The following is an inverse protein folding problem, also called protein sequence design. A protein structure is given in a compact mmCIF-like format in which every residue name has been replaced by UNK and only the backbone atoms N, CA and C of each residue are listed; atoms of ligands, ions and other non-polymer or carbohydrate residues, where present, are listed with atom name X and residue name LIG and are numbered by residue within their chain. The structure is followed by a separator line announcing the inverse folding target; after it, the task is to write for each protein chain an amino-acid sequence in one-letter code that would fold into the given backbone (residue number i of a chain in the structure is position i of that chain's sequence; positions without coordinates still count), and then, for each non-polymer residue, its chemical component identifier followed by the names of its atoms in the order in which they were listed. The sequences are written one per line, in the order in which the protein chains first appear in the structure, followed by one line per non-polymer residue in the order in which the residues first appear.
data_IF_871952555481
#
_entry.id   IF_871952555481
#
_cell.length_a   1.000
_cell.length_b   1.000
_cell.length_c   1.000
_cell.angle_alpha   90.00
_cell.angle_beta   90.00
_cell.angle_gamma   90.00
#
_symmetry.space_group_name_H-M   'P 1'
#
loop_
_entity.id
_entity.type
_entity.pdbx_description
1 polymer ?
#
# COMPACT_ATOMS: atom_id res chain seq x y z
N UNK A 1 -58.65 11.99 35.35
CA UNK A 1 -58.35 10.02 35.02
C UNK A 1 -57.40 10.42 33.72
N UNK A 2 -56.15 9.63 33.25
CA UNK A 2 -55.16 9.47 32.29
C UNK A 2 -55.10 7.94 32.33
N UNK A 3 -54.38 7.85 31.12
CA UNK A 3 -54.16 6.20 31.63
C UNK A 3 -52.94 5.83 31.32
N UNK A 4 -52.55 4.68 31.67
CA UNK A 4 -51.03 4.33 31.90
C UNK A 4 -50.03 4.19 31.27
N UNK A 5 -48.79 4.70 31.36
CA UNK A 5 -47.30 4.96 30.64
C UNK A 5 -47.20 3.25 30.20
N UNK A 6 -46.80 3.27 29.11
CA UNK A 6 -46.55 2.04 28.21
C UNK A 6 -44.95 1.72 28.54
N UNK A 7 -44.19 1.26 29.07
CA UNK A 7 -42.65 1.25 29.45
C UNK A 7 -41.93 -0.03 28.14
N UNK A 8 -41.39 0.05 27.36
CA UNK A 8 -40.77 -1.02 26.53
C UNK A 8 -39.84 -1.87 27.25
N UNK A 9 -39.47 -3.37 26.74
CA UNK A 9 -38.93 -4.55 27.85
C UNK A 9 -37.31 -4.17 27.47
N UNK A 10 -36.29 -4.47 28.31
CA UNK A 10 -34.88 -4.62 28.57
C UNK A 10 -34.51 -5.59 28.06
N UNK A 11 -33.98 -5.55 26.85
CA UNK A 11 -33.06 -7.01 26.52
C UNK A 11 -31.96 -7.14 26.74
N UNK A 12 -31.73 -7.89 27.46
CA UNK A 12 -30.53 -8.43 28.02
C UNK A 12 -29.70 -9.55 27.16
N UNK A 13 -28.42 -9.13 26.57
CA UNK A 13 -28.02 -10.10 25.46
C UNK A 13 -26.95 -10.26 26.34
N UNK A 14 -27.29 -11.75 26.95
CA UNK A 14 -26.14 -12.71 27.53
C UNK A 14 -24.68 -13.21 25.88
N UNK A 15 -23.64 -12.45 26.20
CA UNK A 15 -22.85 -13.35 25.47
C UNK A 15 -21.65 -14.34 26.25
N UNK A 16 -22.08 -16.02 26.17
CA UNK A 16 -21.39 -16.39 26.42
C UNK A 16 -19.71 -16.85 25.57
N UNK A 17 -19.04 -16.19 25.91
CA UNK A 17 -17.40 -16.66 25.45
C UNK A 17 -16.89 -17.82 25.72
N UNK A 18 -17.06 -18.85 25.13
CA UNK A 18 -16.34 -20.04 25.00
C UNK A 18 -14.75 -20.04 24.55
N UNK A 19 -14.26 -19.46 25.47
CA UNK A 19 -12.80 -19.71 25.01
C UNK A 19 -11.89 -21.25 25.21
N UNK A 20 -11.77 -21.38 23.61
CA UNK A 20 -11.04 -22.70 23.59
C UNK A 20 -9.61 -22.40 23.57
N UNK A 21 -8.60 -22.38 24.32
CA UNK A 21 -7.34 -22.64 24.46
C UNK A 21 -7.18 -23.87 23.31
N UNK A 22 -6.19 -22.92 21.84
CA UNK A 22 -5.56 -23.73 20.91
C UNK A 22 -4.35 -23.46 21.12
N UNK A 23 -3.28 -24.34 21.03
CA UNK A 23 -1.72 -24.85 21.11
C UNK A 23 -1.27 -24.61 19.24
N UNK A 24 -0.35 -23.92 19.17
CA UNK A 24 -0.09 -23.34 18.00
C UNK A 24 -0.35 -23.95 17.15
N UNK A 25 -0.41 -23.68 15.81
CA UNK A 25 -0.79 -24.86 14.88
C UNK A 25 0.24 -24.81 13.89
N UNK A 26 0.90 -25.83 13.17
CA UNK A 26 1.94 -25.92 12.43
C UNK A 26 1.52 -25.58 11.15
N UNK A 27 1.72 -24.13 10.94
CA UNK A 27 0.97 -23.55 9.35
C UNK A 27 1.45 -24.35 8.18
N UNK A 28 0.15 -24.54 7.30
CA UNK A 28 0.50 -25.27 6.06
C UNK A 28 1.15 -24.35 5.06
N UNK A 29 1.71 -24.81 4.15
CA UNK A 29 2.89 -24.22 3.07
C UNK A 29 1.81 -23.09 1.87
N UNK A 30 0.35 -23.52 2.28
CA UNK A 30 -0.98 -22.56 1.61
C UNK A 30 -0.85 -21.12 2.38
N UNK A 31 -0.35 -20.89 3.37
CA UNK A 31 -0.66 -19.63 4.33
C UNK A 31 0.74 -18.62 3.86
N UNK A 32 1.92 -19.35 4.08
CA UNK A 32 3.48 -19.05 3.12
C UNK A 32 3.35 -18.75 1.86
N UNK A 33 2.63 -18.96 1.05
CA UNK A 33 2.23 -18.85 -0.32
C UNK A 33 0.91 -17.73 -0.14
N UNK A 34 0.32 -17.40 0.31
CA UNK A 34 -0.34 -15.95 -0.03
C UNK A 34 -0.09 -15.05 0.61
N UNK A 35 1.02 -15.10 1.81
CA UNK A 35 1.36 -14.04 2.11
C UNK A 35 3.43 -13.55 1.02
N UNK A 36 3.36 -15.10 0.42
CA UNK A 36 4.50 -14.99 -0.85
C UNK A 36 3.90 -14.33 -1.70
N UNK A 37 2.57 -14.22 -2.15
CA UNK A 37 1.92 -14.34 -3.17
C UNK A 37 0.98 -12.31 -3.39
N UNK A 38 0.98 -11.63 -1.70
CA UNK A 38 0.73 -10.85 -1.64
C UNK A 38 2.32 -10.05 -1.32
N UNK A 39 3.23 -10.50 -1.12
CA UNK A 39 4.33 -10.00 -1.64
C UNK A 39 5.24 -9.93 -3.10
N UNK A 40 4.65 -10.79 -3.39
CA UNK A 40 4.86 -10.96 -5.42
C UNK A 40 4.19 -10.53 -6.32
N UNK A 41 2.95 -10.01 -5.75
CA UNK A 41 2.04 -9.25 -6.81
C UNK A 41 2.89 -8.00 -7.35
N UNK A 42 3.72 -7.11 -6.70
CA UNK A 42 4.46 -6.21 -7.66
C UNK A 42 5.58 -6.72 -8.15
N UNK A 43 6.38 -8.29 -8.05
CA UNK A 43 7.63 -8.72 -8.57
C UNK A 43 7.18 -9.36 -9.79
N UNK A 44 5.75 -9.62 -10.15
CA UNK A 44 5.21 -10.25 -11.09
C UNK A 44 5.75 -12.63 -11.19
N UNK A 45 5.46 -12.73 -9.95
CA UNK A 45 5.64 -14.27 -9.47
C UNK A 45 4.55 -14.90 -9.69
N UNK A 46 4.03 -15.41 -10.39
CA UNK A 46 2.50 -16.33 -10.62
C UNK A 46 2.83 -18.30 -10.07
N UNK A 47 2.34 -18.43 -9.04
CA UNK A 47 1.86 -20.04 -8.96
C UNK A 47 0.17 -20.04 -8.50
N UNK A 48 -0.09 -21.16 -8.95
CA UNK A 48 -1.10 -21.79 -8.94
C UNK A 48 -2.13 -21.30 -8.20
N UNK A 49 -3.59 -21.75 -8.06
CA UNK A 49 -4.58 -21.42 -7.12
C UNK A 49 -5.29 -22.54 -6.79
N UNK A 50 -5.09 -22.86 -5.69
CA UNK A 50 -6.13 -23.88 -4.81
C UNK A 50 -6.42 -23.53 -3.72
N UNK A 51 -7.12 -22.79 -2.61
CA UNK A 51 -7.33 -22.58 -1.21
C UNK A 51 -6.04 -21.77 -0.86
N UNK A 52 -6.57 -20.79 -0.29
CA UNK A 52 -6.19 -19.63 0.87
C UNK A 52 -7.06 -18.67 1.51
N UNK A 53 -7.42 -19.04 3.16
CA UNK A 53 -8.44 -17.97 3.74
C UNK A 53 -7.77 -16.71 3.65
N UNK A 54 -7.79 -15.63 3.51
CA UNK A 54 -7.55 -14.49 3.69
C UNK A 54 -8.91 -13.30 4.46
N UNK A 55 -8.38 -13.50 5.77
CA UNK A 55 -8.85 -12.38 6.39
C UNK A 55 -9.56 -11.40 5.61
N UNK A 56 -11.03 -10.85 4.91
CA UNK A 56 -11.49 -9.86 4.28
C UNK A 56 -11.88 -8.30 5.07
N UNK A 57 -11.13 -7.84 5.28
CA UNK A 57 -12.01 -6.38 6.10
C UNK A 57 -12.62 -5.61 5.14
N UNK A 58 -13.69 -4.89 5.49
CA UNK A 58 -14.72 -3.88 5.14
C UNK A 58 -13.87 -2.40 5.33
N UNK A 59 -13.37 -1.51 3.86
CA UNK A 59 -12.44 -0.78 4.04
C UNK A 59 -13.27 0.24 5.14
N UNK A 60 -14.80 0.28 5.73
CA UNK A 60 -15.14 1.58 6.62
C UNK A 60 -15.30 0.83 8.08
N UNK A 61 -15.15 -0.33 8.41
CA UNK A 61 -14.82 -0.78 9.56
C UNK A 61 -13.48 -0.34 9.86
N UNK A 62 -12.19 -0.21 9.21
CA UNK A 62 -11.12 0.04 9.37
C UNK A 62 -10.52 1.74 10.25
N UNK A 63 -11.57 2.50 9.91
CA UNK A 63 -11.20 3.85 10.16
C UNK A 63 -11.91 3.85 11.57
N UNK A 64 -13.35 3.18 11.54
CA UNK A 64 -14.21 3.18 12.65
C UNK A 64 -13.49 2.48 14.17
N UNK A 65 -13.19 1.02 13.92
CA UNK A 65 -12.19 0.31 14.59
C UNK A 65 -10.88 1.27 15.02
N UNK A 66 -10.10 1.93 14.60
CA UNK A 66 -8.64 1.49 14.51
C UNK A 66 -8.67 3.39 15.05
N UNK A 67 -9.46 4.29 14.00
CA UNK A 67 -9.32 5.26 14.25
C UNK A 67 -10.74 5.38 16.03
N UNK A 68 -11.82 5.93 15.47
CA UNK A 68 -12.61 6.66 16.14
C UNK A 68 -13.25 5.52 17.92
N UNK A 69 -13.02 4.83 17.59
CA UNK A 69 -13.52 3.68 18.85
C UNK A 69 -12.12 2.66 18.82
N UNK A 70 -11.01 3.13 18.74
CA UNK A 70 -8.98 2.80 18.70
C UNK A 70 -8.52 3.81 19.55
N UNK A 71 -7.31 3.64 19.36
CA UNK A 71 -6.08 4.56 20.27
C UNK A 71 -5.97 5.87 19.85
N UNK A 72 -6.72 5.90 18.18
CA UNK A 72 -6.40 7.56 17.92
C UNK A 72 -7.92 8.35 17.95
N UNK A 73 -8.64 8.20 19.43
CA UNK A 73 -9.76 9.20 19.30
C UNK A 73 -9.97 10.44 18.86
N UNK A 74 -8.54 11.32 19.03
CA UNK A 74 -8.60 12.61 18.55
C UNK A 74 -8.49 13.48 17.43
N UNK A 75 -8.33 12.29 16.33
CA UNK A 75 -8.06 12.68 14.87
C UNK A 75 -8.74 11.48 14.36
N UNK A 76 -8.94 12.03 12.59
CA UNK A 76 -9.34 10.79 11.67
C UNK A 76 -8.12 10.04 11.32
N UNK A 77 -8.53 9.19 10.81
CA UNK A 77 -7.75 8.08 10.39
C UNK A 77 -6.79 8.10 9.31
N UNK A 78 -5.69 8.76 9.51
CA UNK A 78 -5.25 8.68 8.22
C UNK A 78 -4.37 7.99 6.78
N UNK A 79 -4.96 8.27 5.69
CA UNK A 79 -4.72 6.91 5.02
C UNK A 79 -3.65 7.90 4.07
N UNK A 80 -2.04 7.48 3.75
CA UNK A 80 -1.41 7.51 2.84
C UNK A 80 -1.49 7.02 1.92
N UNK A 81 -1.62 7.90 0.56
CA UNK A 81 -1.88 7.31 -0.71
C UNK A 81 -0.90 7.89 -1.88
N UNK A 82 0.20 6.68 -2.84
CA UNK A 82 0.92 7.01 -3.82
C UNK A 82 -0.06 7.41 -5.16
N UNK A 83 0.07 8.68 -5.26
CA UNK A 83 -0.31 9.39 -6.53
C UNK A 83 -0.13 8.85 -8.11
N UNK A 84 1.07 8.70 -7.81
CA UNK A 84 1.54 7.31 -9.16
C UNK A 84 0.92 6.33 -9.71
N UNK A 85 0.11 5.43 -8.83
CA UNK A 85 -0.29 4.53 -8.88
C UNK A 85 -1.80 4.59 -9.40
N UNK A 86 -2.12 5.39 -9.12
CA UNK A 86 -3.30 6.48 -9.64
C UNK A 86 -3.63 7.05 -10.50
N UNK A 87 -2.33 7.83 -11.02
CA UNK A 87 -1.91 8.49 -12.28
C UNK A 87 -1.79 7.39 -13.28
N UNK A 88 -1.71 5.99 -13.31
CA UNK A 88 -1.36 4.61 -13.99
C UNK A 88 -2.81 3.82 -14.24
N UNK A 89 -3.74 3.88 -13.10
CA UNK A 89 -4.80 3.42 -12.77
C UNK A 89 -6.26 4.30 -13.84
N UNK A 90 -5.76 6.09 -13.82
CA UNK A 90 -6.57 6.39 -14.38
C UNK A 90 -6.67 6.21 -16.07
N UNK A 91 -5.44 6.66 -16.13
CA UNK A 91 -5.03 6.43 -17.96
C UNK A 91 -5.52 4.83 -18.74
N UNK A 92 -5.49 4.39 -17.78
CA UNK A 92 -5.52 2.44 -18.43
C UNK A 92 -6.73 2.13 -18.82
N UNK A 93 -7.80 3.23 -18.03
CA UNK A 93 -9.41 3.33 -18.42
C UNK A 93 -9.40 3.72 -20.09
N UNK A 94 -8.72 4.65 -20.11
CA UNK A 94 -9.22 5.55 -21.55
C UNK A 94 -8.36 4.87 -22.88
N UNK A 95 -6.92 4.30 -22.70
CA UNK A 95 -6.66 3.66 -23.92
C UNK A 95 -6.99 3.16 -24.60
N UNK A 96 -8.45 2.58 -24.22
CA UNK A 96 -9.08 2.40 -25.58
C UNK A 96 -10.67 2.79 -25.38
N UNK A 97 -11.16 3.94 -26.12
CA UNK A 97 -12.73 4.78 -26.01
C UNK A 97 -12.36 5.68 -25.02
N UNK A 98 -11.26 7.14 -25.19
CA UNK A 98 -11.55 8.70 -25.39
C UNK A 98 -12.65 9.22 -25.86
N UNK A 99 -12.94 8.19 -27.10
CA UNK A 99 -13.63 9.66 -27.98
C UNK A 99 -15.32 9.65 -26.98
N UNK A 100 -15.95 8.88 -26.40
CA UNK A 100 -16.82 9.26 -25.82
C UNK A 100 -16.95 9.42 -24.32
N UNK A 101 -15.61 9.03 -23.82
CA UNK A 101 -15.76 9.71 -21.83
C UNK A 101 -16.10 11.39 -21.88
N UNK A 102 -15.86 12.07 -22.29
CA UNK A 102 -15.99 13.56 -22.26
C UNK A 102 -14.73 14.23 -21.79
N UNK A 103 -14.82 15.66 -21.34
CA UNK A 103 -13.74 16.61 -21.15
C UNK A 103 -13.12 15.90 -19.63
N UNK A 104 -11.59 15.89 -19.92
CA UNK A 104 -10.99 15.54 -18.73
C UNK A 104 -10.99 13.94 -17.88
N UNK A 105 -11.40 13.28 -18.87
CA UNK A 105 -12.34 11.84 -18.27
C UNK A 105 -11.23 11.47 -17.18
N UNK A 106 -10.28 11.55 -16.96
CA UNK A 106 -9.33 10.90 -16.30
C UNK A 106 -9.60 11.58 -14.35
N UNK A 107 -10.01 12.89 -14.49
CA UNK A 107 -9.72 13.92 -13.51
C UNK A 107 -10.47 14.31 -13.14
N UNK A 108 -12.12 13.66 -14.17
CA UNK A 108 -13.18 13.24 -13.73
C UNK A 108 -13.73 12.23 -12.77
N UNK A 109 -12.81 10.81 -13.05
CA UNK A 109 -13.01 9.83 -12.34
C UNK A 109 -12.45 10.02 -11.23
N UNK A 110 -11.27 10.65 -11.05
CA UNK A 110 -10.47 10.92 -9.80
C UNK A 110 -11.79 11.72 -8.55
N UNK A 111 -11.91 13.32 -9.10
CA UNK A 111 -13.02 13.47 -8.62
C UNK A 111 -13.94 11.86 -8.22
N UNK A 112 -14.95 11.48 -8.75
CA UNK A 112 -15.80 10.46 -7.81
C UNK A 112 -14.72 9.42 -6.77
N UNK A 113 -13.78 9.51 -7.45
CA UNK A 113 -12.88 8.09 -6.28
C UNK A 113 -12.47 9.24 -4.75
N UNK A 114 -12.60 10.68 -5.13
CA UNK A 114 -12.22 11.67 -3.74
C UNK A 114 -13.48 11.65 -3.00
N UNK A 115 -14.68 11.67 -3.99
CA UNK A 115 -15.93 11.81 -3.25
C UNK A 115 -16.85 10.96 -2.30
N UNK A 116 -16.49 9.33 -3.39
CA UNK A 116 -16.21 8.17 -2.66
C UNK A 116 -15.48 8.03 -1.21
N UNK A 117 -14.11 8.93 -1.00
CA UNK A 117 -13.15 8.29 0.05
C UNK A 117 -13.87 9.08 1.23
N UNK A 118 -14.52 10.77 0.79
CA UNK A 118 -15.17 11.27 1.92
C UNK A 118 -16.66 10.82 2.50
N UNK A 119 -17.44 9.97 2.15
CA UNK A 119 -18.22 8.75 2.29
C UNK A 119 -17.39 8.41 4.02
N UNK A 120 -16.43 8.00 3.66
CA UNK A 120 -15.67 7.67 5.16
C UNK A 120 -15.13 8.67 5.99
N UNK A 121 -14.79 7.88 7.24
CA UNK A 121 -14.34 8.84 8.29
C UNK A 121 -12.66 9.06 8.00
N UNK A 122 -11.92 9.22 7.43
CA UNK A 122 -10.92 9.49 6.78
C UNK A 122 -10.53 10.40 6.37
N UNK A 123 -8.91 10.50 6.60
CA UNK A 123 -8.26 11.84 6.02
C UNK A 123 -7.36 10.99 5.17
N UNK A 124 -6.95 12.01 3.98
CA UNK A 124 -6.26 11.41 2.64
C UNK A 124 -5.38 12.30 2.45
N UNK A 125 -3.60 11.41 2.81
CA UNK A 125 -2.40 11.84 2.04
C UNK A 125 -1.87 11.55 0.71
N UNK A 126 -2.46 12.47 -0.34
CA UNK A 126 -2.08 12.16 -1.04
C UNK A 126 -0.48 12.32 -1.34
N UNK A 127 0.53 11.46 -1.80
CA UNK A 127 2.32 11.71 -1.63
C UNK A 127 2.17 11.29 -3.25
N UNK A 128 2.88 12.74 -3.83
CA UNK A 128 3.42 12.39 -5.67
C UNK A 128 5.23 12.40 -5.50
N UNK A 129 5.47 12.07 -6.37
CA UNK A 129 7.15 11.48 -6.56
C UNK A 129 7.73 12.74 -6.63
N UNK A 130 9.15 12.64 -6.00
CA UNK A 130 9.94 14.30 -6.20
C UNK A 130 10.56 13.98 -7.00
N UNK A 131 11.55 15.21 -7.10
CA UNK A 131 12.81 15.58 -8.31
C UNK A 131 14.09 14.31 -8.03
N UNK A 132 13.90 13.65 -6.60
CA UNK A 132 15.28 12.81 -6.43
C UNK A 132 15.48 11.60 -6.27
N UNK A 133 13.80 11.19 -7.07
CA UNK A 133 13.59 9.79 -7.66
C UNK A 133 14.86 9.32 -8.80
N UNK A 134 15.58 7.82 -8.29
CA UNK A 134 16.64 7.60 -9.21
C UNK A 134 16.19 7.44 -10.59
N UNK A 135 17.13 7.86 -11.24
CA UNK A 135 17.01 8.86 -13.05
C UNK A 135 16.96 7.60 -13.87
N UNK A 136 16.68 5.77 -13.56
CA UNK A 136 16.58 4.82 -13.98
C UNK A 136 15.53 3.53 -13.10
N UNK A 137 14.51 3.72 -13.73
CA UNK A 137 13.98 2.32 -12.67
C UNK A 137 13.41 1.48 -14.26
N UNK A 138 13.50 -0.12 -13.68
CA UNK A 138 13.02 -1.05 -14.90
C UNK A 138 14.00 -1.24 -15.65
N UNK A 139 15.17 -0.68 -16.29
CA UNK A 139 15.93 -0.48 -17.44
C UNK A 139 15.68 0.49 -18.03
N UNK A 140 14.38 1.52 -17.92
CA UNK A 140 14.09 2.85 -18.69
C UNK A 140 14.68 4.00 -17.36
N UNK A 141 14.88 5.00 -18.72
CA UNK A 141 14.66 6.51 -18.24
C UNK A 141 13.60 7.09 -17.36
N UNK A 142 13.40 7.10 -16.41
CA UNK A 142 12.11 8.00 -15.61
C UNK A 142 11.76 8.96 -16.22
N UNK A 143 10.83 9.56 -16.53
CA UNK A 143 10.67 10.92 -17.02
C UNK A 143 10.90 11.97 -16.61
N UNK A 144 11.85 12.68 -16.45
CA UNK A 144 11.49 13.98 -15.02
C UNK A 144 10.48 14.90 -15.15
N UNK A 145 10.05 15.53 -16.55
CA UNK A 145 8.51 15.95 -16.41
C UNK A 145 7.57 15.86 -15.35
N UNK A 146 6.95 16.74 -14.94
CA UNK A 146 5.87 16.08 -13.93
C UNK A 146 4.41 15.48 -14.58
N UNK A 147 3.81 14.81 -15.07
CA UNK A 147 2.49 14.10 -15.29
C UNK A 147 1.33 15.31 -14.83
N UNK A 148 1.34 15.58 -16.82
CA UNK A 148 -0.19 17.07 -17.13
C UNK A 148 -1.03 16.64 -16.30
N UNK A 149 -1.88 15.30 -15.26
CA UNK A 149 -2.76 15.59 -14.58
C UNK A 149 -2.33 15.90 -12.98
N UNK A 150 -0.99 16.11 -12.92
CA UNK A 150 -0.74 16.37 -11.21
C UNK A 150 -1.44 17.63 -11.05
N UNK A 151 -1.27 18.78 -11.57
CA UNK A 151 -1.64 19.89 -10.95
C UNK A 151 -3.19 19.97 -10.94
N UNK A 152 -4.04 19.36 -11.69
CA UNK A 152 -5.80 18.95 -11.77
C UNK A 152 -6.04 17.71 -10.58
N UNK A 153 -5.48 17.15 -10.07
CA UNK A 153 -5.18 16.07 -9.00
C UNK A 153 -5.34 16.73 -7.92
N UNK A 154 -4.04 17.63 -7.67
CA UNK A 154 -3.48 18.54 -6.29
C UNK A 154 -5.15 19.53 -6.23
N UNK A 155 -5.19 20.30 -7.20
CA UNK A 155 -6.41 21.02 -7.00
C UNK A 155 -7.70 20.65 -6.18
N UNK A 156 -7.78 19.38 -6.81
CA UNK A 156 -9.15 18.64 -6.53
C UNK A 156 -8.77 17.88 -5.17
N UNK A 157 -7.73 17.08 -4.73
CA UNK A 157 -7.65 16.82 -3.65
C UNK A 157 -7.58 17.50 -2.54
N UNK A 158 -6.95 18.95 -2.59
CA UNK A 158 -7.53 19.63 -1.63
C UNK A 158 -8.23 21.03 -1.63
N UNK A 159 -9.43 20.71 -2.65
CA UNK A 159 -10.51 21.23 -2.69
C UNK A 159 -11.85 20.22 -1.75
N UNK A 160 -11.65 19.03 -1.95
CA UNK A 160 -11.72 18.09 -0.95
C UNK A 160 -11.84 18.04 0.59
N UNK A 161 -10.37 18.56 0.36
CA UNK A 161 -9.84 19.00 2.15
C UNK A 161 -8.46 17.81 2.40
N UNK A 162 -8.47 17.46 1.52
CA UNK A 162 -6.92 16.11 1.46
C UNK A 162 -6.02 17.14 1.68
N UNK A 163 -4.55 16.56 2.53
CA UNK A 163 -3.55 16.67 2.20
C UNK A 163 -2.82 16.21 0.68
N UNK A 164 -1.59 17.34 0.23
CA UNK A 164 -0.75 16.88 -0.77
C UNK A 164 0.44 17.32 -0.39
N UNK A 165 1.63 16.22 -1.06
CA UNK A 165 2.86 16.16 -0.49
C UNK A 165 3.52 15.81 -1.63
N UNK A 166 4.59 16.45 -2.08
CA UNK A 166 5.59 15.91 -2.66
C UNK A 166 6.61 14.98 -1.89
N UNK A 167 6.97 14.23 -2.63
CA UNK A 167 7.96 13.94 -1.69
C UNK A 167 9.68 14.50 -2.00
N UNK A 168 10.49 14.24 -1.31
CA UNK A 168 11.93 14.27 -1.91
C UNK A 168 12.62 13.29 -2.90
N UNK A 169 12.15 11.90 -2.78
CA UNK A 169 12.71 11.23 -3.77
C UNK A 169 11.47 10.05 -4.32
N UNK A 170 11.01 8.91 -3.51
CA UNK A 170 10.19 8.14 -4.28
C UNK A 170 8.47 8.41 -3.17
N UNK A 171 7.78 8.76 -3.94
CA UNK A 171 6.25 8.62 -2.97
C UNK A 171 6.33 7.07 -1.85
N UNK A 172 6.54 6.06 -2.38
CA UNK A 172 6.74 4.99 -1.37
C UNK A 172 7.46 4.81 -0.41
N UNK A 173 8.14 5.43 -0.35
CA UNK A 173 9.60 5.69 0.53
C UNK A 173 9.10 6.45 1.52
N UNK A 174 8.79 7.85 0.90
CA UNK A 174 8.34 8.95 2.20
C UNK A 174 6.75 8.40 2.87
N UNK A 175 5.83 7.53 2.13
CA UNK A 175 4.54 7.03 2.73
C UNK A 175 5.19 5.94 3.45
N UNK A 176 6.03 5.38 3.53
CA UNK A 176 6.50 4.07 4.58
C UNK A 176 7.39 4.94 5.85
N UNK A 177 7.97 6.29 5.74
CA UNK A 177 8.56 6.98 6.94
C UNK A 177 7.36 7.46 7.80
N UNK A 178 6.78 8.05 6.42
CA UNK A 178 5.43 8.54 7.53
C UNK A 178 4.47 7.87 8.36
N UNK A 179 4.26 6.91 7.99
CA UNK A 179 3.59 5.47 8.71
C UNK A 179 4.37 5.19 9.79
N UNK A 180 6.24 4.79 9.53
CA UNK A 180 6.67 4.61 10.78
C UNK A 180 6.60 5.51 11.87
N UNK A 181 6.59 6.81 11.62
CA UNK A 181 6.36 7.77 12.77
C UNK A 181 4.95 8.04 12.99
N UNK A 182 4.26 7.51 12.45
CA UNK A 182 2.62 7.28 13.06
C UNK A 182 2.29 9.38 12.30
N UNK A 183 2.66 9.22 11.38
CA UNK A 183 2.07 10.54 10.70
C UNK A 183 0.46 10.55 10.34
N UNK A 184 0.93 9.21 9.40
CA UNK A 184 -0.38 8.31 9.24
C UNK A 184 -0.37 7.14 9.44
N UNK A 185 -1.80 6.30 9.56
CA UNK A 185 -2.30 5.08 10.08
C UNK A 185 -1.87 3.82 9.14
N UNK A 186 -1.84 4.53 7.54
CA UNK A 186 -1.66 3.13 7.02
C UNK A 186 -1.52 3.64 5.01
N UNK A 187 -0.67 2.85 4.79
CA UNK A 187 -0.56 2.99 3.30
C UNK A 187 -1.34 2.59 2.17
N UNK A 188 -2.21 3.06 1.19
CA UNK A 188 -2.74 2.34 0.06
C UNK A 188 -1.55 2.17 -0.97
N UNK A 189 -1.04 0.99 -1.06
CA UNK A 189 -0.68 0.95 -2.44
C UNK A 189 -0.76 -0.49 -2.85
N UNK A 190 -1.20 -0.45 -4.09
CA UNK A 190 -0.91 -2.05 -4.34
C UNK A 190 0.85 -2.82 -4.45
N UNK A 191 1.43 -2.44 -4.58
CA UNK A 191 2.61 -2.61 -4.07
C UNK A 191 3.34 -2.76 -3.28
N UNK A 192 4.64 -3.70 -3.10
CA UNK A 192 5.19 -4.26 -1.83
C UNK A 192 6.23 -3.42 -0.72
N UNK A 193 6.32 -2.25 -1.91
CA UNK A 193 7.79 -1.67 -1.74
C UNK A 193 7.67 -0.71 -0.49
N UNK A 194 6.52 -0.35 -0.12
CA UNK A 194 6.08 0.18 1.20
C UNK A 194 6.83 -0.69 2.08
N UNK A 195 6.74 -1.96 2.26
CA UNK A 195 7.19 -2.62 3.17
C UNK A 195 8.36 -2.87 3.58
N UNK A 196 9.48 -2.85 2.02
CA UNK A 196 10.24 -3.02 2.44
C UNK A 196 11.36 -1.78 2.67
N UNK A 197 10.59 -0.45 2.48
CA UNK A 197 10.80 0.84 3.33
C UNK A 197 10.18 0.81 4.79
N UNK A 198 9.92 0.14 4.91
CA UNK A 198 10.00 -0.47 6.34
C UNK A 198 8.22 0.26 6.69
N UNK A 199 7.55 0.57 5.90
CA UNK A 199 5.75 0.69 6.19
C UNK A 199 5.12 -0.79 7.18
N UNK A 200 4.65 -0.43 8.36
CA UNK A 200 3.97 -0.87 9.50
C UNK A 200 2.81 -1.33 8.60
N UNK A 201 1.40 -0.62 8.05
CA UNK A 201 0.50 -1.02 7.70
C UNK A 201 0.49 -0.79 6.16
N UNK A 202 0.65 -1.97 6.07
CA UNK A 202 -0.08 -1.72 4.38
C UNK A 202 -1.63 -2.01 3.79
N UNK A 203 -2.51 -1.66 3.08
CA UNK A 203 -3.79 -1.43 2.73
C UNK A 203 -3.98 -1.88 1.55
N UNK A 204 -4.28 -2.34 0.68
CA UNK A 204 -4.38 -3.05 -0.54
C UNK A 204 -5.82 -3.34 -0.83
N UNK A 205 -6.04 -2.88 -1.78
CA UNK A 205 -7.60 -3.57 -2.69
C UNK A 205 -8.02 -4.51 -2.96
N UNK A 206 -8.88 -5.36 -2.70
CA UNK A 206 -8.57 -6.79 -2.20
C UNK A 206 -9.82 -7.03 -4.25
N UNK A 207 -9.62 -7.46 -5.08
CA UNK A 207 -10.52 -8.49 -5.83
C UNK A 207 -11.39 -8.86 -4.92
N UNK A 208 -12.68 -9.23 -5.41
CA UNK A 208 -13.45 -10.59 -4.69
C UNK A 208 -12.82 -11.63 -5.74
N UNK A 209 -13.30 -12.74 -5.47
CA UNK A 209 -13.16 -14.24 -6.03
C UNK A 209 -13.96 -14.17 -6.87
N UNK A 210 -15.09 -13.68 -7.27
CA UNK A 210 -16.06 -13.55 -7.95
C UNK A 210 -16.06 -12.65 -9.42
N UNK A 211 -15.01 -12.19 -9.44
CA UNK A 211 -14.57 -11.36 -10.19
C UNK A 211 -12.94 -11.33 -10.73
N UNK A 212 -12.62 -12.57 -10.98
CA UNK A 212 -11.35 -13.49 -11.07
C UNK A 212 -12.16 -14.12 -12.40
N UNK A 213 -11.52 -13.52 -13.43
CA UNK A 213 -12.14 -14.44 -14.89
C UNK A 213 -10.77 -15.83 -14.87
N UNK A 214 -10.94 -16.67 -15.07
CA UNK A 214 -10.30 -17.75 -15.18
C UNK A 214 -9.73 -18.28 -16.42
N UNK A 215 -9.21 -17.07 -17.33
CA UNK A 215 -8.86 -17.34 -19.01
C UNK A 215 -7.51 -16.95 -19.05
N UNK A 216 -6.73 -18.64 -19.37
CA UNK A 216 -5.59 -18.42 -19.74
C UNK A 216 -4.02 -19.03 -18.92
N UNK A 217 -4.57 -19.16 -17.69
CA UNK A 217 -3.70 -19.18 -16.38
C UNK A 217 -2.81 -18.02 -16.16
N UNK A 218 -2.88 -16.80 -16.82
CA UNK A 218 -2.53 -15.46 -16.00
C UNK A 218 -4.52 -14.95 -15.60
N UNK A 219 -3.84 -15.04 -13.94
CA UNK A 219 -4.59 -14.29 -13.11
C UNK A 219 -4.68 -13.04 -13.52
N UNK A 220 -5.82 -12.34 -14.56
CA UNK A 220 -5.75 -10.54 -14.90
C UNK A 220 -6.84 -10.60 -13.59
N UNK A 221 -6.76 -10.23 -12.76
CA UNK A 221 -7.35 -8.94 -12.07
C UNK A 221 -7.42 -8.16 -12.77
N UNK A 222 -9.02 -7.50 -13.21
CA UNK A 222 -8.78 -6.58 -13.95
C UNK A 222 -8.35 -5.37 -12.79
N UNK A 223 -7.61 -4.31 -13.26
CA UNK A 223 -7.74 -3.30 -12.41
C UNK A 223 -8.47 -3.02 -11.61
N UNK A 224 -8.21 -3.06 -10.11
CA UNK A 224 -9.29 -3.02 -8.98
C UNK A 224 -10.27 -1.72 -9.47
N UNK A 225 -11.94 -1.80 -9.74
CA UNK A 225 -12.71 -0.87 -10.35
C UNK A 225 -12.93 -0.05 -9.17
N UNK A 226 -12.72 1.33 -9.14
CA UNK A 226 -13.40 2.18 -8.12
C UNK A 226 -14.49 2.57 -8.39
N UNK A 227 -15.89 2.07 -8.34
CA UNK A 227 -16.90 2.13 -8.69
C UNK A 227 -17.74 1.87 -6.99
N UNK A 228 -18.67 3.20 -7.55
CA UNK A 228 -19.69 3.30 -5.81
C UNK A 228 -19.81 2.31 -5.60
N UNK A 229 -20.31 1.08 -6.59
CA UNK A 229 -21.30 -0.10 -6.28
C UNK A 229 -20.10 -0.95 -6.04
N UNK A 230 -18.74 -1.03 -6.18
CA UNK A 230 -17.55 -2.22 -5.59
C UNK A 230 -17.71 -1.87 -4.23
N UNK A 231 -18.03 -3.77 -4.06
CA UNK A 231 -17.73 -3.74 -2.34
C UNK A 231 -16.13 -3.79 -2.14
N UNK A 232 -16.42 -2.23 -0.82
CA UNK A 232 -15.49 -2.26 0.01
C UNK A 232 -14.53 -3.38 0.58
N UNK A 233 -13.98 -4.01 0.25
CA UNK A 233 -13.08 -5.34 0.69
C UNK A 233 -11.75 -4.65 0.45
N UNK A 234 -11.00 -4.64 1.53
CA UNK A 234 -9.42 -4.54 1.39
C UNK A 234 -8.58 -5.50 2.50
N UNK A 235 -7.42 -5.53 1.72
CA UNK A 235 -6.29 -6.79 2.56
C UNK A 235 -5.35 -6.00 3.20
N UNK A 236 -5.32 -5.89 4.61
CA UNK A 236 -4.03 -5.03 5.23
C UNK A 236 -3.08 -6.40 5.75
N UNK A 237 -1.94 -5.74 5.10
CA UNK A 237 -0.51 -6.52 5.76
C UNK A 237 -0.04 -5.74 6.77
N UNK A 238 0.11 -6.10 7.98
CA UNK A 238 1.25 -5.36 9.17
C UNK A 238 2.28 -5.90 9.55
N UNK A 239 3.50 -5.35 9.41
CA UNK A 239 4.51 -5.68 9.43
C UNK A 239 5.39 -6.91 10.37
N UNK A 240 4.15 -6.41 11.53
CA UNK A 240 4.13 -7.30 12.69
C UNK A 240 3.60 -9.15 12.05
N UNK A 241 2.93 -9.18 11.21
CA UNK A 241 2.15 -10.16 10.53
C UNK A 241 3.43 -11.07 9.49
N UNK A 242 4.10 -10.36 8.77
CA UNK A 242 5.61 -10.41 8.23
C UNK A 242 6.39 -11.49 9.37
N UNK A 243 6.96 -10.94 10.12
CA UNK A 243 7.82 -10.93 11.22
C UNK A 243 6.96 -12.34 11.76
N UNK A 244 5.87 -12.61 12.65
CA UNK A 244 4.68 -13.63 13.22
C UNK A 244 4.70 -14.63 12.43
N UNK A 245 4.41 -14.10 11.15
CA UNK A 245 3.58 -15.44 10.57
C UNK A 245 4.42 -16.09 9.33
N UNK A 246 5.02 -14.79 8.56
CA UNK A 246 6.43 -15.22 7.43
C UNK A 246 7.45 -15.66 7.84
N UNK A 247 7.60 -15.20 9.18
CA UNK A 247 9.03 -15.68 10.00
C UNK A 247 10.63 -14.80 9.34
N UNK A 248 10.01 -13.90 8.49
CA UNK A 248 10.49 -12.25 7.63
C UNK A 248 10.37 -11.53 9.09
N UNK A 249 12.06 -11.09 9.00
CA UNK A 249 12.51 -9.91 9.44
C UNK A 249 12.43 -8.32 8.35
N UNK A 250 12.13 -7.78 8.83
CA UNK A 250 12.13 -6.45 7.92
C UNK A 250 13.98 -6.36 7.08
N UNK A 251 14.63 -7.36 7.34
CA UNK A 251 15.90 -7.09 6.67
C UNK A 251 16.06 -8.35 5.73
N UNK A 252 15.16 -8.54 6.00
CA UNK A 252 14.95 -10.46 5.15
C UNK A 252 14.21 -9.61 4.10
N UNK A 253 13.37 -8.79 3.67
CA UNK A 253 12.22 -8.06 2.45
C UNK A 253 13.66 -7.63 1.72
N UNK A 254 14.92 -7.09 2.13
CA UNK A 254 15.76 -6.62 1.47
C UNK A 254 16.49 -7.70 0.71
N UNK A 255 16.98 -9.03 1.49
CA UNK A 255 17.73 -10.29 1.04
C UNK A 255 16.79 -10.54 -0.78
N UNK A 256 15.07 -10.45 -0.32
CA UNK A 256 14.44 -10.81 -1.03
C UNK A 256 13.96 -9.95 -2.29
N UNK A 257 13.98 -8.42 -2.34
CA UNK A 257 14.24 -8.02 -3.36
C UNK A 257 15.53 -7.74 -4.34
N UNK A 258 16.90 -8.23 -3.82
CA UNK A 258 18.04 -8.36 -4.26
C UNK A 258 17.92 -9.48 -5.17
N UNK A 259 17.42 -10.92 -4.46
CA UNK A 259 17.32 -12.03 -5.51
C UNK A 259 16.16 -12.47 -6.20
N UNK A 260 15.38 -11.46 -6.16
CA UNK A 260 13.83 -11.85 -7.01
C UNK A 260 13.97 -10.67 -8.11
N UNK A 261 14.25 -9.65 -7.85
CA UNK A 261 14.71 -8.27 -8.49
C UNK A 261 13.72 -7.63 -8.28
N UNK A 262 13.84 -6.15 -8.50
CA UNK A 262 13.02 -4.66 -7.84
C UNK A 262 12.90 -3.87 -9.01
N UNK A 263 12.46 -2.70 -8.48
CA UNK A 263 12.27 -1.64 -9.45
C UNK A 263 13.40 -1.26 -10.34
N UNK A 264 14.73 -1.35 -9.10
CA UNK A 264 15.89 -1.00 -9.62
C UNK A 264 17.10 -1.84 -9.93
N UNK A 265 16.09 -3.21 -9.94
CA UNK A 265 17.46 -4.01 -10.55
C UNK A 265 16.31 -4.75 -11.09
N UNK A 266 15.82 -5.14 -12.21
CA UNK A 266 14.68 -6.23 -12.32
C UNK A 266 15.05 -7.84 -12.88
N UNK A 267 16.48 -7.43 -13.06
CA UNK A 267 17.01 -9.59 -12.90
C UNK A 267 17.21 -9.87 -11.55
N UNK A 268 17.66 -9.67 -10.27
CA UNK A 268 18.16 -9.51 -9.06
C UNK A 268 18.69 -10.92 -9.72
N UNK A 269 18.86 -12.17 -9.01
CA UNK A 269 20.14 -13.10 -9.08
C UNK A 269 19.22 -14.37 -10.05
N UNK A 270 19.69 -14.26 -11.36
CA UNK A 270 19.36 -15.32 -12.24
C UNK A 270 19.09 -16.17 -11.66
N UNK A 271 18.04 -17.22 -12.14
CA UNK A 271 17.64 -18.57 -11.93
C UNK A 271 17.07 -18.78 -10.00
N UNK A 272 17.19 -17.57 -9.15
CA UNK A 272 16.51 -17.89 -8.13
C UNK A 272 15.13 -17.40 -7.86
N UNK A 273 14.45 -18.49 -7.89
CA UNK A 273 12.60 -18.17 -7.80
C UNK A 273 12.39 -18.07 -6.71
N UNK A 274 11.28 -17.23 -6.27
CA UNK A 274 10.53 -17.35 -4.97
C UNK A 274 10.60 -17.76 -3.79
N UNK A 275 10.16 -19.21 -4.06
CA UNK A 275 10.49 -20.19 -3.13
C UNK A 275 11.93 -20.57 -2.45
N UNK A 276 13.01 -20.68 -3.63
CA UNK A 276 14.21 -20.39 -3.04
C UNK A 276 14.70 -19.32 -2.14
N UNK A 277 14.41 -18.07 -2.83
CA UNK A 277 14.63 -16.89 -1.92
C UNK A 277 13.95 -16.99 -1.02
N UNK A 278 12.76 -17.03 -0.80
CA UNK A 278 12.46 -17.20 0.76
C UNK A 278 13.15 -17.87 1.61
N UNK A 279 13.21 -19.30 1.26
CA UNK A 279 14.11 -20.35 1.63
C UNK A 279 15.48 -19.53 2.40
N UNK A 280 16.09 -18.79 1.57
CA UNK A 280 17.43 -18.23 1.78
C UNK A 280 17.17 -17.19 2.55
N UNK A 281 16.05 -16.47 2.58
CA UNK A 281 16.04 -15.50 4.03
C UNK A 281 15.56 -15.80 5.26
N UNK A 282 15.62 -17.36 5.30
CA UNK A 282 15.40 -17.70 6.90
C UNK A 282 17.34 -18.35 7.47
N UNK A 283 17.52 -18.12 6.14
CA UNK A 283 19.30 -18.05 7.01
C UNK A 283 19.93 -17.15 7.51
N UNK A 284 19.36 -16.14 7.88
CA UNK A 284 20.04 -14.77 8.34
C UNK A 284 20.87 -14.12 7.47
N UNK A 285 20.88 -14.66 6.34
CA UNK A 285 21.73 -13.54 5.61
C UNK A 285 21.06 -12.20 4.96
N UNK A 286 19.95 -11.79 5.36
CA UNK A 286 19.22 -10.41 4.66
C UNK A 286 19.83 -9.67 5.76
N UNK A 287 19.73 -10.27 7.44
CA UNK A 287 20.33 -9.43 8.71
C UNK A 287 21.32 -9.09 8.45
N UNK A 288 22.22 -10.22 8.18
CA UNK A 288 23.79 -10.16 8.39
C UNK A 288 24.22 -8.76 7.36
N UNK A 289 23.54 -9.07 6.00
CA UNK A 289 24.03 -8.10 4.85
C UNK A 289 23.47 -6.59 5.05
N UNK A 290 22.46 -6.48 5.94
CA UNK A 290 21.66 -5.41 5.93
C UNK A 290 22.78 -4.73 7.34
N UNK A 291 23.01 -5.58 8.10
CA UNK A 291 23.86 -4.94 9.53
C UNK A 291 25.63 -4.30 8.76
N UNK A 292 25.80 -4.96 7.58
CA UNK A 292 27.09 -4.92 7.23
C UNK A 292 26.53 -3.48 6.56
N UNK A 293 26.01 -3.28 5.37
CA UNK A 293 25.08 -1.86 4.79
C UNK A 293 25.27 -0.66 5.69
N UNK A 294 24.80 -1.02 7.18
CA UNK A 294 24.24 0.16 7.64
C UNK A 294 25.75 0.45 8.73
N UNK A 295 26.93 -0.29 9.22
CA UNK A 295 27.47 -0.45 10.23
C UNK A 295 29.21 -0.40 9.86
N UNK A 296 29.35 -0.49 8.59
CA UNK A 296 30.59 -1.04 8.16
C UNK A 296 30.85 0.29 6.98
N UNK A 297 32.00 0.94 7.35
CA UNK A 297 33.06 1.39 5.94
C UNK A 297 33.04 0.57 4.87
N UNK A 298 32.93 1.02 3.12
CA UNK A 298 33.07 0.83 1.74
C UNK A 298 34.10 -0.37 2.44
N UNK A 299 35.34 0.01 2.89
CA UNK A 299 36.57 -1.67 2.48
C UNK A 299 36.26 -2.42 3.48
N UNK A 300 35.68 -2.37 4.68
CA UNK A 300 35.17 -3.39 5.50
C UNK A 300 33.97 -4.06 5.02
N UNK A 301 33.00 -3.75 4.23
CA UNK A 301 31.99 -4.23 3.30
C UNK A 301 32.83 -4.68 2.30
N UNK A 302 33.77 -4.48 1.66
CA UNK A 302 34.06 -4.79 0.58
C UNK A 302 34.95 -6.36 1.28
N UNK A 303 35.40 -6.26 1.98
CA UNK A 303 36.48 -7.41 2.51
C UNK A 303 34.80 -8.75 3.46
N UNK A 304 33.71 -8.01 3.56
CA UNK A 304 33.00 -8.51 4.17
C UNK A 304 31.98 -9.75 2.73
N UNK A 305 31.65 -8.91 1.73
CA UNK A 305 31.21 -9.58 0.86
C UNK A 305 31.07 -10.68 -0.13
N UNK A 306 33.16 -10.97 -0.02
CA UNK A 306 32.82 -12.65 -0.38
C UNK A 306 32.85 -13.48 0.77
N UNK A 307 32.90 -13.35 1.91
CA UNK A 307 32.14 -14.27 2.99
C UNK A 307 30.99 -14.55 3.15
N UNK A 308 30.36 -13.24 2.78
CA UNK A 308 28.82 -13.69 2.96
C UNK A 308 28.31 -14.16 1.54
N UNK A 309 28.78 -13.82 0.61
CA UNK A 309 28.62 -14.85 -1.18
C UNK A 309 28.66 -16.21 -0.59
N UNK A 310 29.96 -16.58 0.00
CA UNK A 310 30.54 -18.09 0.30
C UNK A 310 29.00 -18.39 1.20
N UNK A 311 28.60 -17.82 1.86
CA UNK A 311 27.38 -18.56 3.08
C UNK A 311 26.65 -18.29 2.06
N UNK A 312 26.09 -17.12 1.07
CA UNK A 312 24.51 -17.73 0.17
C UNK A 312 24.91 -19.19 -0.56
N UNK A 313 26.14 -19.00 -1.16
CA UNK A 313 26.67 -20.10 -2.17
C UNK A 313 26.13 -21.26 -1.49
N UNK A 314 26.67 -21.98 -0.39
CA UNK A 314 26.70 -23.15 0.68
C UNK A 314 25.44 -23.17 1.03
N UNK A 315 24.63 -22.19 1.67
CA UNK A 315 22.78 -22.64 1.86
C UNK A 315 22.10 -22.95 0.28
N UNK A 316 22.46 -22.40 -0.52
CA UNK A 316 21.83 -23.21 -1.85
C UNK A 316 22.78 -24.62 -2.22
N UNK A 317 24.03 -24.82 -1.86
CA UNK A 317 25.07 -26.59 -1.65
C UNK A 317 24.30 -27.41 -1.24
N UNK A 318 23.84 -26.98 -0.15
CA UNK A 318 24.06 -27.64 0.81
C UNK A 318 22.66 -27.70 1.81
N UNK A 319 21.77 -26.48 1.29
CA UNK A 319 20.35 -26.60 2.84
C UNK A 319 20.64 -27.44 3.41
N UNK A 320 21.49 -26.81 4.81
CA UNK A 320 21.62 -27.46 6.11
C UNK A 320 20.18 -27.75 6.88
N UNK A 321 19.96 -26.59 6.78
CA UNK A 321 17.96 -27.10 7.87
C UNK A 321 16.96 -26.95 6.65
N UNK A 322 17.03 -27.70 5.62
CA UNK A 322 16.02 -28.01 4.65
C UNK A 322 15.03 -27.17 4.43
N UNK A 323 15.24 -25.54 4.50
CA UNK A 323 14.70 -24.09 4.61
C UNK A 323 13.74 -23.93 2.97
N UNK A 324 14.92 -24.60 1.62
CA UNK A 324 14.54 -24.07 0.15
C UNK A 324 14.14 -25.62 -0.12
N UNK A 325 14.14 -27.32 0.26
CA UNK A 325 13.60 -28.33 0.11
C UNK A 325 14.69 -28.84 -0.84
N UNK A 326 15.58 -28.14 -1.65
CA UNK A 326 16.09 -28.98 -2.48
C UNK A 326 17.68 -28.34 -2.41
N UNK A 327 18.83 -28.90 -2.97
CA UNK A 327 19.99 -28.68 -3.78
C UNK A 327 19.90 -27.61 -4.73
N UNK A 328 20.25 -26.40 -4.81
CA UNK A 328 21.11 -25.56 -6.44
C UNK A 328 22.04 -25.45 -6.31
N UNK A 329 22.97 -26.57 -6.47
CA UNK A 329 24.47 -26.50 -6.97
C UNK A 329 24.48 -25.58 -8.24
N UNK A 330 24.12 -25.62 -9.21
CA UNK A 330 23.84 -24.70 -10.68
C UNK A 330 23.63 -23.20 -10.15
N UNK A 331 22.52 -22.96 -9.26
CA UNK A 331 22.68 -21.90 -8.95
C UNK A 331 23.69 -20.91 -8.01
N UNK A 332 23.91 -22.03 -6.89
CA UNK A 332 25.34 -21.29 -6.42
C UNK A 332 26.34 -21.42 -7.12
N UNK A 333 26.52 -21.93 -8.10
CA UNK A 333 27.88 -21.17 -9.09
C UNK A 333 27.16 -20.36 -10.05
N UNK A 334 26.09 -20.26 -9.97
CA UNK A 334 25.90 -18.64 -11.28
C UNK A 334 26.32 -17.28 -10.12
N UNK A 335 26.48 -17.63 -9.03
CA UNK A 335 26.25 -16.17 -7.89
C UNK A 335 27.14 -15.85 -8.44
N UNK A 336 27.37 -14.28 -9.29
CA UNK A 336 27.98 -13.72 -9.70
C UNK A 336 29.10 -12.93 -8.64
N UNK A 337 30.50 -12.43 -8.59
CA UNK A 337 31.25 -11.80 -7.55
C UNK A 337 30.47 -10.69 -7.31
N UNK A 338 30.19 -10.12 -8.13
CA UNK A 338 29.56 -8.47 -8.38
C UNK A 338 28.29 -8.46 -7.48
N UNK A 339 27.49 -9.38 -7.08
CA UNK A 339 26.44 -9.92 -6.10
C UNK A 339 26.58 -9.73 -4.72
N UNK A 340 25.81 -8.91 -4.10
CA UNK A 340 25.01 -8.02 -4.17
C UNK A 340 25.05 -7.08 -4.68
N UNK A 341 24.12 -6.29 -5.40
CA UNK A 341 24.66 -4.48 -6.20
C UNK A 341 24.62 -4.06 -4.91
N UNK A 342 25.44 -3.05 -4.29
CA UNK A 342 25.79 -2.27 -3.41
C UNK A 342 24.76 -1.41 -3.40
N UNK A 343 24.86 -0.73 -4.59
CA UNK A 343 24.25 0.69 -4.84
C UNK A 343 23.12 0.06 -4.68
N UNK A 344 22.20 -0.49 -5.73
CA UNK A 344 20.74 -0.80 -5.53
C UNK A 344 20.17 -0.70 -3.99
N UNK A 345 21.35 -1.63 -3.15
CA UNK A 345 21.07 -2.07 -1.61
C UNK A 345 20.92 -0.89 -1.12
N UNK A 346 21.60 0.30 -1.25
CA UNK A 346 21.51 1.66 -0.39
C UNK A 346 20.58 2.20 -0.75
N UNK A 347 20.11 2.21 -2.14
CA UNK A 347 18.72 3.18 -2.89
C UNK A 347 17.22 2.40 -1.36
N UNK A 348 17.27 1.36 -1.07
CA UNK A 348 16.31 0.97 -0.10
C UNK A 348 16.58 1.08 1.21
N UNK A 349 17.46 1.46 1.74
CA UNK A 349 17.93 2.23 3.08
C UNK A 349 18.12 2.99 3.46
N UNK A 350 18.49 4.02 2.10
CA UNK A 350 18.77 5.66 2.59
C UNK A 350 18.03 6.17 1.11
N UNK A 351 16.85 5.85 1.38
CA UNK A 351 16.41 6.98 0.35
C UNK A 351 15.93 8.63 0.31
N UNK A 352 15.87 9.18 -0.19
CA UNK A 352 15.85 10.51 -0.62
C UNK A 352 14.16 10.76 0.06
N UNK A 353 14.41 11.64 1.41
CA UNK A 353 13.22 11.73 2.01
C UNK A 353 12.98 13.07 2.58
N UNK A 354 11.75 13.27 3.28
CA UNK A 354 11.57 14.85 3.35
C UNK A 354 12.08 14.92 5.06
N UNK A 355 12.73 16.06 5.43
CA UNK A 355 12.62 16.16 6.92
C UNK A 355 11.31 16.57 7.68
N UNK A 356 11.37 15.85 9.25
CA UNK A 356 10.44 15.75 9.90
C UNK A 356 9.46 17.10 10.06
N UNK A 357 9.74 18.21 9.80
CA UNK A 357 9.06 19.52 10.28
C UNK A 357 8.13 19.71 9.32
N UNK A 358 8.59 19.19 7.67
CA UNK A 358 7.74 19.06 6.70
C UNK A 358 6.20 18.35 6.81
N UNK A 359 6.52 17.39 6.96
CA UNK A 359 5.06 16.35 7.37
C UNK A 359 4.29 17.10 8.83
N UNK A 360 4.97 18.25 9.33
CA UNK A 360 3.81 19.01 10.41
C UNK A 360 3.11 19.94 9.60
N UNK A 361 3.21 20.54 8.48
CA UNK A 361 2.74 20.80 7.67
C UNK A 361 0.99 20.36 6.75
N UNK A 362 1.21 19.21 6.98
CA UNK A 362 -0.01 18.37 6.36
C UNK A 362 -1.15 18.69 7.16
N UNK A 363 -1.05 19.18 8.15
CA UNK A 363 -2.38 19.39 9.03
C UNK A 363 -3.23 18.85 8.96
N UNK A 364 -4.55 18.94 9.76
CA UNK A 364 -5.73 18.22 10.07
C UNK A 364 -6.42 18.17 8.69
N UNK A 365 -7.61 17.33 8.85
CA UNK A 365 -8.46 17.56 8.10
C UNK A 365 -9.09 18.73 7.63
N UNK A 366 -9.48 19.30 6.21
CA UNK A 366 -10.39 20.52 6.13
C UNK A 366 -11.39 20.05 5.56
N UNK A 367 -12.63 21.10 6.28
CA UNK A 367 -13.91 20.95 5.31
C UNK A 367 -14.14 20.68 4.22
N UNK A 368 -14.81 20.45 3.19
CA UNK A 368 -14.24 20.31 1.65
C UNK A 368 -15.20 21.72 1.09
N UNK A 369 -14.47 22.50 0.52
CA UNK A 369 -14.65 23.63 -0.30
C UNK A 369 -15.43 23.48 -1.63
N UNK A 370 -17.00 23.75 -1.41
CA UNK A 370 -17.59 23.40 -2.16
C UNK A 370 -17.56 24.27 -3.43
N UNK A 371 -17.23 26.16 -2.76
CA UNK A 371 -16.95 26.90 -4.02
C UNK A 371 -15.96 26.66 -4.96
N UNK A 372 -14.73 26.12 -4.60
CA UNK A 372 -13.75 26.04 -5.05
C UNK A 372 -13.46 24.46 -6.17
N UNK A 373 -14.66 23.28 -5.48
CA UNK A 373 -14.45 22.45 -6.43
C UNK A 373 -15.79 22.83 -7.27
N UNK A 374 -16.92 23.57 -7.51
CA UNK A 374 -17.46 24.49 -8.00
C UNK A 374 -16.65 24.49 -8.88
N UNK A 375 -15.91 26.34 -9.56
CA UNK A 375 -14.75 26.14 -10.26
C UNK A 375 -14.30 25.15 -10.82
N UNK A 376 -13.58 24.46 -9.99
CA UNK A 376 -12.38 23.38 -10.44
C UNK A 376 -13.24 22.02 -11.39
N UNK A 377 -14.88 22.04 -11.37
CA UNK A 377 -15.70 20.88 -12.17
C UNK A 377 -16.07 22.23 -13.37
N UNK A 378 -16.31 23.07 -13.04
CA UNK A 378 -16.70 24.03 -14.37
C UNK A 378 -15.46 23.90 -15.12
N UNK A 379 -14.23 25.06 -14.90
CA UNK A 379 -13.37 24.13 -16.17
C UNK A 379 -12.61 23.34 -16.38
N UNK A 380 -12.95 21.82 -15.74
CA UNK A 380 -12.38 20.16 -16.21
C UNK A 380 -13.42 19.44 -16.68
N UNK A 381 -14.72 19.95 -16.71
CA UNK A 381 -15.82 18.77 -16.41
C UNK A 381 -16.95 19.34 -17.53
N UNK A 382 -16.93 20.17 -18.49
CA UNK A 382 -18.06 20.79 -18.85
C UNK A 382 -19.58 20.94 -18.09
N UNK A 383 -19.35 21.12 -16.83
CA UNK A 383 -20.49 20.85 -16.11
C UNK A 383 -21.11 22.28 -16.09
N UNK A 384 -21.60 22.63 -17.12
CA UNK A 384 -22.28 24.04 -17.92
C UNK A 384 -22.87 24.72 -16.70
N UNK A 385 -23.83 24.61 -16.42
CA UNK A 385 -24.74 25.06 -15.67
C UNK A 385 -24.76 24.93 -13.96
N UNK A 386 -24.67 25.53 -13.25
CA UNK A 386 -25.03 25.99 -11.64
C UNK A 386 -26.24 24.81 -10.99
N UNK A 387 -26.97 24.72 -12.17
CA UNK A 387 -28.19 23.38 -12.06
C UNK A 387 -27.74 21.65 -11.83
N UNK A 388 -26.65 21.63 -12.89
CA UNK A 388 -26.38 20.18 -13.27
C UNK A 388 -25.15 20.17 -12.11
N UNK A 389 -24.09 21.09 -11.60
CA UNK A 389 -23.45 21.50 -10.61
C UNK A 389 -23.99 21.14 -8.65
N UNK A 390 -25.47 21.87 -8.74
CA UNK A 390 -25.84 21.51 -7.44
C UNK A 390 -26.67 20.02 -7.95
N UNK A 391 -26.91 19.69 -8.99
CA UNK A 391 -27.63 18.02 -9.12
C UNK A 391 -26.57 16.84 -8.71
N UNK A 392 -25.16 17.47 -8.93
CA UNK A 392 -23.84 16.62 -9.04
C UNK A 392 -23.90 16.26 -7.65
N UNK A 393 -23.54 17.66 -6.93
CA UNK A 393 -22.96 17.81 -5.77
C UNK A 393 -23.75 17.33 -4.59
N UNK A 394 -25.20 17.02 -4.85
CA UNK A 394 -26.03 16.49 -3.93
C UNK A 394 -26.07 14.99 -3.86
N UNK A 395 -25.83 14.53 -5.24
CA UNK A 395 -25.95 13.04 -5.52
C UNK A 395 -24.73 12.33 -4.90
N UNK A 396 -23.40 13.63 -4.97
CA UNK A 396 -22.11 12.96 -5.20
C UNK A 396 -21.40 13.21 -3.97
N UNK A 397 -21.76 14.27 -3.07
CA UNK A 397 -21.15 14.64 -2.12
C UNK A 397 -21.97 14.94 -0.57
N UNK A 398 -23.51 14.81 -0.83
CA UNK A 398 -23.95 15.16 0.43
C UNK A 398 -23.85 14.19 1.38
N UNK A 399 -23.62 12.88 1.23
CA UNK A 399 -23.39 11.87 2.10
C UNK A 399 -21.86 12.32 2.99
N UNK A 400 -20.79 12.06 1.66
CA UNK A 400 -19.42 12.76 2.39
C UNK A 400 -19.30 14.17 3.60
N UNK A 401 -20.29 14.73 2.98
CA UNK A 401 -20.21 16.06 3.79
C UNK A 401 -21.16 15.83 5.48
N UNK A 402 -21.92 14.85 5.46
CA UNK A 402 -22.75 15.16 6.36
C UNK A 402 -21.66 13.65 7.57
N UNK A 403 -21.04 12.93 6.93
CA UNK A 403 -19.81 12.28 7.95
C UNK A 403 -18.95 13.14 7.59
N UNK A 404 -18.52 14.11 7.34
CA UNK A 404 -17.14 15.23 7.81
C UNK A 404 -17.82 15.85 8.85
N UNK A 405 -19.22 15.79 8.24
CA UNK A 405 -19.66 17.82 9.97
C UNK A 405 -19.41 16.94 11.24
N UNK A 406 -20.58 15.37 10.85
CA UNK A 406 -20.73 14.35 11.93
C UNK A 406 -19.50 14.33 12.81
N UNK A 407 -18.50 14.15 12.27
CA UNK A 407 -17.21 13.31 12.30
C UNK A 407 -16.33 14.92 13.27
N UNK A 408 -16.31 16.03 12.57
CA UNK A 408 -15.88 17.06 13.46
C UNK A 408 -16.57 17.59 14.31
N UNK A 409 -17.83 17.45 14.35
CA UNK A 409 -18.59 18.03 16.11
C UNK A 409 -18.47 17.32 16.59
N UNK A 410 -18.46 15.06 16.53
CA UNK A 410 -17.97 14.61 17.66
C UNK A 410 -16.48 14.78 18.04
N UNK A 411 -15.42 15.11 17.43
CA UNK A 411 -13.82 15.46 17.41
C UNK A 411 -14.29 16.46 18.49
N UNK A 412 -14.65 17.54 18.30
CA UNK A 412 -14.70 18.88 18.89
C UNK A 412 -15.79 18.82 19.79
N UNK A 413 -16.46 17.60 20.43
CA UNK A 413 -17.15 17.30 21.90
C UNK A 413 -15.95 16.84 23.03
N UNK A 414 -15.13 16.41 22.64
CA UNK A 414 -14.11 15.83 23.00
C UNK A 414 -12.62 16.29 23.66
N UNK A 415 -12.47 17.83 22.99
CA UNK A 415 -11.83 18.64 23.35
C UNK A 415 -12.01 19.67 24.43
#
# INVERSE_FOLDING_TARGET
MLPPSYSPPAISVQCSVSVATLSPPSLSPVAVYSLLYTFCLTCRIYPDQRNSATNLDYGCEIPLDNGFEGTRRDRLYHLGVDVSIWVQQLQQVFVKGHAQAGENPELRHFYYRLAMLAERPLHVVFVADGPARPAVKRKKQVKTNPHWLLEGMQSLAEAFGYSWLQAAGEAEAELAQMNKLGIIDAVLTEDSDALLFGARVVIRKSVPPSMVCPINGLTVASSPSFKRTDPDIVTICRADDVLNVAGLAPADLLLLALLLGSDYDPAGLSGCGPVVAYGLAKYGLGRSLHDALCSMSEDKLSAFLPAWRAQLRDSLRVDPQGHIGRRHAALAASVPATFPDVAVARLFLDPPLLCADQYALLGDARPVDLPRLGQLCERHFQWGSCAELLKTFRKTLWVGEAVHMLIRDGLQAKM
#
